data_IF_395762468851
#
_entry.id   IF_395762468851
#
_cell.length_a   1.000
_cell.length_b   1.000
_cell.length_c   1.000
_cell.angle_alpha   90.00
_cell.angle_beta   90.00
_cell.angle_gamma   90.00
#
_symmetry.space_group_name_H-M   'P 1'
#
loop_
_entity.id
_entity.type
_entity.pdbx_description
1 polymer ?
#
# COMPACT_ATOMS: atom_id res chain seq x y z
N UNK A 1 34.10 4.31 27.16
CA UNK A 1 34.76 5.57 26.58
C UNK A 1 36.56 5.54 26.89
N UNK A 2 36.52 5.87 28.50
CA UNK A 2 37.96 6.30 28.58
C UNK A 2 38.99 5.00 28.42
N UNK A 3 38.74 3.83 28.65
CA UNK A 3 39.98 2.36 28.41
C UNK A 3 39.68 2.78 26.82
N UNK A 4 39.00 2.35 25.66
CA UNK A 4 39.03 2.60 24.95
C UNK A 4 39.79 3.86 24.12
N UNK A 5 39.73 4.86 24.54
CA UNK A 5 40.76 6.10 23.99
C UNK A 5 42.04 5.93 24.42
N UNK A 6 42.45 5.59 26.01
CA UNK A 6 43.77 5.11 26.82
C UNK A 6 44.37 4.11 25.87
N UNK A 7 43.99 3.06 25.12
CA UNK A 7 44.59 1.57 24.57
C UNK A 7 44.59 2.53 22.97
N UNK A 8 43.67 2.73 22.37
CA UNK A 8 43.48 3.30 21.20
C UNK A 8 43.37 4.75 20.48
N UNK A 9 43.07 5.37 21.29
CA UNK A 9 43.90 6.57 21.30
C UNK A 9 42.70 6.95 20.51
N UNK A 10 41.44 6.80 20.33
CA UNK A 10 40.36 7.32 19.86
C UNK A 10 39.06 6.58 20.16
N UNK A 11 37.98 7.54 20.25
CA UNK A 11 36.54 6.75 20.57
C UNK A 11 36.78 5.12 19.70
N UNK A 12 35.80 4.07 20.38
CA UNK A 12 35.39 2.72 19.65
C UNK A 12 34.10 3.06 18.87
N UNK A 13 33.66 4.39 18.57
CA UNK A 13 32.32 4.43 17.70
C UNK A 13 32.34 5.66 16.71
N UNK A 14 31.68 6.17 15.88
CA UNK A 14 31.58 7.04 15.15
C UNK A 14 30.44 7.96 15.61
N UNK A 15 29.08 7.63 16.36
CA UNK A 15 28.25 7.99 16.39
C UNK A 15 27.51 7.50 17.66
N UNK A 16 27.21 8.73 18.74
CA UNK A 16 26.18 8.57 19.68
C UNK A 16 25.03 8.51 19.46
N UNK A 17 23.92 7.90 19.28
CA UNK A 17 22.45 8.23 19.89
C UNK A 17 22.18 8.48 20.62
N UNK A 18 21.58 9.53 21.77
CA UNK A 18 20.75 9.65 22.96
C UNK A 18 19.46 9.47 22.99
N UNK A 19 18.74 8.98 24.15
CA UNK A 19 17.39 8.65 24.13
C UNK A 19 16.49 9.50 25.22
N UNK A 20 15.40 9.36 25.18
CA UNK A 20 14.65 9.92 26.53
C UNK A 20 14.60 8.94 27.16
N UNK A 21 13.56 9.57 28.37
CA UNK A 21 13.33 7.90 29.26
C UNK A 21 11.80 7.47 28.78
N UNK A 22 11.82 6.25 29.32
CA UNK A 22 10.39 5.54 29.30
C UNK A 22 9.88 5.59 30.29
N UNK A 23 8.37 6.37 30.38
CA UNK A 23 7.44 7.10 31.14
C UNK A 23 6.26 6.12 31.17
N UNK A 24 5.40 5.84 32.18
CA UNK A 24 3.48 5.28 32.13
C UNK A 24 2.83 5.69 31.22
N UNK A 25 2.01 5.47 31.17
CA UNK A 25 0.72 5.90 30.19
C UNK A 25 0.58 7.31 31.11
N UNK A 26 0.72 7.31 32.07
CA UNK A 26 0.59 9.12 33.19
C UNK A 26 1.83 9.92 32.53
N UNK A 27 3.01 9.29 32.16
CA UNK A 27 4.03 10.40 32.46
C UNK A 27 4.99 10.54 33.32
N UNK A 28 4.94 9.30 34.44
CA UNK A 28 5.96 9.23 35.88
C UNK A 28 6.94 8.29 35.46
N UNK A 29 7.97 8.51 35.89
CA UNK A 29 8.90 7.29 35.82
C UNK A 29 8.41 6.69 36.46
N UNK A 30 8.89 5.26 35.40
CA UNK A 30 8.84 3.76 35.73
C UNK A 30 10.04 3.44 36.63
N UNK A 31 9.15 2.65 38.37
CA UNK A 31 10.16 2.21 39.43
C UNK A 31 9.52 0.72 39.95
N UNK A 32 10.38 0.23 40.17
CA UNK A 32 9.81 -1.46 40.84
C UNK A 32 8.90 -0.85 42.18
N UNK A 33 9.38 0.14 43.13
CA UNK A 33 8.67 0.50 44.02
C UNK A 33 7.13 1.50 43.87
N UNK A 34 7.22 1.77 42.46
CA UNK A 34 5.55 1.96 42.24
C UNK A 34 5.09 1.24 41.42
N UNK A 35 5.17 0.23 41.26
CA UNK A 35 4.90 -0.94 40.15
C UNK A 35 4.36 -1.00 39.10
N UNK A 36 4.70 0.49 38.30
CA UNK A 36 3.96 1.00 37.29
C UNK A 36 5.04 0.33 36.53
N UNK A 37 5.77 -0.36 36.29
CA UNK A 37 7.26 -1.13 35.01
C UNK A 37 6.19 -2.05 34.30
N UNK A 38 6.23 -1.91 33.15
CA UNK A 38 6.17 -3.03 32.02
C UNK A 38 7.42 -3.59 31.69
N UNK A 39 6.81 -5.60 31.88
CA UNK A 39 7.84 -6.75 31.55
C UNK A 39 7.82 -6.91 30.11
N UNK A 40 8.18 -6.33 29.43
CA UNK A 40 8.77 -6.93 27.81
C UNK A 40 8.31 -8.39 27.57
N UNK A 41 8.45 -9.04 28.64
CA UNK A 41 7.99 -10.61 28.14
C UNK A 41 6.73 -10.76 28.52
N UNK A 42 6.24 -9.62 29.34
CA UNK A 42 4.28 -9.98 29.22
C UNK A 42 3.89 -9.35 27.62
N UNK A 43 4.73 -8.54 27.74
CA UNK A 43 3.87 -7.88 26.25
C UNK A 43 4.01 -8.65 25.07
N UNK A 44 5.15 -9.50 25.40
CA UNK A 44 5.43 -10.45 24.20
C UNK A 44 4.89 -11.43 24.10
N UNK A 45 4.57 -12.20 25.17
CA UNK A 45 3.56 -13.17 25.60
C UNK A 45 2.13 -12.77 24.97
N UNK A 46 2.20 -11.67 25.73
CA UNK A 46 0.03 -10.74 25.18
C UNK A 46 0.28 -10.63 23.75
N UNK A 47 0.88 -9.96 22.88
CA UNK A 47 0.72 -9.55 21.69
C UNK A 47 1.75 -9.63 20.49
N UNK A 48 2.68 -10.71 21.05
CA UNK A 48 4.07 -10.86 20.56
C UNK A 48 5.00 -10.24 19.90
N UNK A 49 6.19 -10.29 20.09
CA UNK A 49 7.39 -9.71 19.22
C UNK A 49 7.38 -8.35 18.42
N UNK A 50 6.38 -8.62 17.47
CA UNK A 50 6.94 -7.83 16.58
C UNK A 50 5.92 -6.38 16.87
N UNK A 51 5.15 -6.26 17.65
CA UNK A 51 3.93 -5.53 17.89
C UNK A 51 5.09 -4.81 18.68
N UNK A 52 5.80 -5.19 19.71
CA UNK A 52 6.63 -4.38 20.87
C UNK A 52 7.69 -3.81 19.79
N UNK A 53 8.20 -4.51 19.17
CA UNK A 53 9.15 -4.14 17.90
C UNK A 53 8.23 -3.13 17.09
N UNK A 54 7.45 -2.90 16.87
CA UNK A 54 6.48 -1.93 16.08
C UNK A 54 6.47 -1.01 16.48
N UNK A 55 5.86 -0.91 17.91
CA UNK A 55 5.84 0.14 18.94
C UNK A 55 6.95 0.85 19.02
N UNK A 56 8.21 0.19 19.60
CA UNK A 56 9.21 0.92 19.63
C UNK A 56 10.32 1.84 18.15
N UNK A 57 9.93 1.26 17.02
CA UNK A 57 10.16 1.66 15.82
C UNK A 57 9.35 3.34 15.79
N UNK A 58 7.97 3.12 16.47
CA UNK A 58 7.30 4.48 16.17
C UNK A 58 7.32 5.06 16.77
N UNK A 59 8.06 5.38 18.04
CA UNK A 59 8.48 5.98 18.61
C UNK A 59 9.88 7.51 18.27
N UNK A 60 9.81 8.31 18.24
CA UNK A 60 10.77 9.52 18.15
C UNK A 60 11.16 9.65 20.04
N UNK A 61 12.30 8.38 19.61
CA UNK A 61 12.88 8.26 21.26
C UNK A 61 14.06 9.14 21.43
N UNK A 62 13.87 10.81 20.89
CA UNK A 62 14.60 11.43 21.62
C UNK A 62 13.68 12.48 23.02
N UNK A 63 12.62 12.47 22.63
CA UNK A 63 11.82 12.73 23.99
C UNK A 63 11.20 11.25 24.99
N UNK A 64 11.06 11.49 25.92
CA UNK A 64 10.51 10.23 27.06
C UNK A 64 9.05 9.60 26.08
N UNK A 65 9.32 8.84 25.84
CA UNK A 65 8.16 7.57 25.58
C UNK A 65 6.91 7.14 26.44
N UNK A 66 5.95 7.23 26.19
CA UNK A 66 5.26 6.67 27.21
C UNK A 66 5.01 5.24 26.62
N UNK A 67 4.44 4.63 28.09
CA UNK A 67 4.11 3.03 27.74
C UNK A 67 2.86 2.78 28.58
N UNK A 68 1.83 1.95 27.88
CA UNK A 68 1.14 1.27 28.42
C UNK A 68 0.09 0.42 27.87
N UNK A 69 -0.54 -0.10 28.23
CA UNK A 69 -1.21 -1.69 27.49
C UNK A 69 -2.10 -1.09 26.32
N UNK A 70 -2.90 0.22 26.59
CA UNK A 70 -3.50 0.64 25.32
C UNK A 70 -2.54 1.59 24.46
N UNK A 71 -1.29 1.92 24.24
CA UNK A 71 -0.28 2.30 23.84
C UNK A 71 -0.44 1.65 22.77
N UNK A 72 0.29 0.35 23.63
CA UNK A 72 0.85 -1.09 22.92
C UNK A 72 -0.10 -1.79 21.73
N UNK A 73 -1.63 -1.63 22.50
CA UNK A 73 -2.96 -2.33 21.78
C UNK A 73 -3.22 -1.43 20.19
N UNK A 74 -3.05 -0.41 20.32
CA UNK A 74 -3.03 0.93 19.32
C UNK A 74 -2.02 0.52 18.16
N UNK A 75 -1.00 -0.04 18.67
CA UNK A 75 0.14 -0.77 17.50
C UNK A 75 -0.37 -1.90 16.65
N UNK A 76 -1.50 -2.74 17.33
CA UNK A 76 -1.85 -3.97 16.94
C UNK A 76 -2.59 -3.92 15.75
N UNK A 77 -3.37 -2.19 15.49
CA UNK A 77 -4.16 -2.27 14.52
C UNK A 77 -3.23 -1.51 13.05
N UNK A 78 -2.51 -1.08 13.75
CA UNK A 78 -1.33 -0.89 12.23
C UNK A 78 -0.34 -2.25 11.79
N UNK A 79 -0.10 -2.99 13.10
CA UNK A 79 0.33 -4.15 12.78
C UNK A 79 -0.35 -5.07 11.84
N UNK A 80 -1.58 -5.17 12.50
CA UNK A 80 -3.04 -5.94 11.20
C UNK A 80 -2.83 -5.34 9.72
N UNK A 81 -2.92 -3.97 9.58
CA UNK A 81 -3.28 -2.93 8.61
C UNK A 81 -1.99 -3.64 8.01
N UNK A 82 -0.55 -3.61 7.96
CA UNK A 82 0.39 -3.60 7.13
C UNK A 82 0.81 -4.96 6.70
N UNK A 83 0.10 -6.37 8.02
CA UNK A 83 0.36 -7.51 7.78
C UNK A 83 -1.08 -8.51 6.54
N UNK A 84 -2.04 -7.69 6.93
CA UNK A 84 -3.12 -7.58 6.05
C UNK A 84 -2.86 -7.58 4.44
N UNK A 85 -2.26 -6.51 4.38
CA UNK A 85 -2.03 -5.74 2.90
C UNK A 85 -0.71 -6.79 2.40
N UNK A 86 -0.06 -7.27 2.83
CA UNK A 86 1.15 -8.35 2.76
C UNK A 86 -0.09 -9.54 2.94
N UNK A 87 -0.57 -9.95 3.01
CA UNK A 87 -1.32 -11.31 2.85
C UNK A 87 -2.30 -11.07 1.75
N UNK A 88 -2.81 -10.13 1.79
CA UNK A 88 -4.11 -10.07 0.39
C UNK A 88 -2.50 -9.91 -1.16
N UNK A 89 -1.73 -9.03 -1.42
CA UNK A 89 -0.76 -9.50 -2.31
C UNK A 89 -0.17 -10.66 -2.30
N UNK A 90 0.44 -11.43 -1.29
CA UNK A 90 0.83 -12.89 -1.71
C UNK A 90 -0.22 -14.33 -1.60
N UNK A 91 -2.03 -13.74 -1.28
CA UNK A 91 -2.55 -14.28 -1.94
C UNK A 91 -3.11 -14.40 -3.18
N UNK A 92 -2.78 -13.08 -3.78
CA UNK A 92 -3.20 -13.23 -5.25
C UNK A 92 -2.14 -13.33 -6.22
N UNK A 93 -0.79 -13.57 -5.76
CA UNK A 93 0.85 -13.72 -6.72
C UNK A 93 0.39 -15.01 -6.23
N UNK A 94 -0.08 -15.78 -5.74
CA UNK A 94 0.07 -17.51 -5.16
C UNK A 94 -0.09 -18.44 -6.03
N UNK A 95 -0.36 -18.40 -7.12
CA UNK A 95 -0.40 -19.02 -8.59
C UNK A 95 0.22 -18.42 -9.60
N UNK A 96 1.59 -17.80 -9.31
CA UNK A 96 2.58 -17.10 -9.98
C UNK A 96 3.55 -17.63 -10.09
N UNK A 97 4.11 -18.25 -11.02
CA UNK A 97 5.63 -18.95 -11.14
C UNK A 97 6.51 -17.89 -11.77
N UNK A 98 7.89 -18.01 -11.77
CA UNK A 98 8.84 -17.36 -12.22
C UNK A 98 9.02 -16.60 -13.75
N UNK A 99 8.10 -17.56 -14.46
CA UNK A 99 8.04 -17.35 -16.01
C UNK A 99 6.53 -16.47 -16.23
N UNK A 100 5.71 -16.37 -15.53
CA UNK A 100 4.39 -15.72 -15.72
C UNK A 100 4.85 -13.81 -15.45
N UNK A 101 6.12 -13.46 -14.84
CA UNK A 101 6.69 -12.22 -14.38
C UNK A 101 7.44 -11.20 -15.75
N UNK A 102 6.04 -10.12 -15.66
CA UNK A 102 5.69 -9.10 -16.65
C UNK A 102 7.03 -8.52 -16.36
N UNK A 103 8.25 -7.98 -17.68
CA UNK A 103 9.16 -7.09 -17.53
C UNK A 103 8.64 -5.28 -17.23
N UNK A 104 9.06 -4.36 -16.54
CA UNK A 104 7.97 -3.02 -16.20
C UNK A 104 7.79 -2.20 -17.33
N UNK A 105 8.55 -2.06 -18.73
CA UNK A 105 8.37 -1.63 -20.27
C UNK A 105 6.71 -2.02 -20.27
N UNK A 106 6.44 -3.48 -20.28
CA UNK A 106 5.41 -4.24 -20.66
C UNK A 106 4.19 -4.10 -19.37
N UNK A 107 4.04 -3.70 -18.82
CA UNK A 107 3.67 -4.05 -17.13
C UNK A 107 1.96 -2.59 -18.02
N UNK A 108 0.94 -2.40 -17.41
CA UNK A 108 0.08 -1.97 -17.46
C UNK A 108 -0.05 -0.36 -16.60
N UNK A 109 -0.32 0.95 -17.30
CA UNK A 109 0.35 1.66 -16.54
C UNK A 109 -0.12 2.28 -15.24
N UNK A 110 -1.50 1.93 -14.54
CA UNK A 110 -1.31 1.33 -13.29
C UNK A 110 -0.41 1.21 -12.17
N UNK A 111 0.20 -0.58 -12.77
CA UNK A 111 1.23 -0.73 -12.29
C UNK A 111 2.48 0.10 -12.30
N UNK A 112 2.93 0.70 -13.09
CA UNK A 112 3.64 1.44 -13.65
C UNK A 112 3.69 2.66 -12.47
N UNK A 113 2.53 3.16 -12.17
CA UNK A 113 2.88 4.10 -11.00
C UNK A 113 2.77 3.41 -10.20
N UNK A 114 2.02 1.93 -9.52
CA UNK A 114 2.47 1.40 -8.29
C UNK A 114 3.63 1.33 -7.69
N UNK A 115 4.56 1.23 -8.79
CA UNK A 115 6.26 0.77 -8.61
C UNK A 115 6.95 1.94 -8.72
N UNK A 116 6.95 3.14 -9.38
CA UNK A 116 6.94 4.49 -9.33
C UNK A 116 7.04 4.68 -7.44
N UNK A 117 5.56 4.88 -7.24
CA UNK A 117 5.24 4.82 -5.95
C UNK A 117 6.32 3.99 -4.88
N UNK A 118 6.27 2.92 -4.75
CA UNK A 118 7.55 2.22 -4.54
C UNK A 118 8.54 3.01 -4.11
N UNK A 119 9.11 3.21 -5.31
CA UNK A 119 10.86 3.73 -5.11
C UNK A 119 10.50 5.09 -4.45
N UNK A 120 9.40 5.56 -4.21
CA UNK A 120 9.49 7.18 -3.60
C UNK A 120 9.46 6.39 -2.10
N UNK A 121 8.63 5.99 -1.98
CA UNK A 121 7.98 4.98 -0.26
C UNK A 121 9.78 4.41 -0.09
N UNK A 122 10.70 3.20 -0.69
CA UNK A 122 11.76 2.93 -0.44
C UNK A 122 12.79 3.88 -0.30
N UNK A 123 12.87 5.33 -1.00
CA UNK A 123 13.91 6.64 -0.78
C UNK A 123 13.48 7.16 0.76
N UNK A 124 12.42 7.29 0.94
CA UNK A 124 11.79 7.61 2.38
C UNK A 124 12.16 6.77 3.43
N UNK A 125 12.14 5.93 3.51
CA UNK A 125 12.54 5.06 4.17
C UNK A 125 13.92 4.58 4.68
N UNK A 126 14.46 4.22 3.44
CA UNK A 126 15.95 4.21 3.35
C UNK A 126 16.02 5.87 4.22
N UNK A 127 16.46 6.57 3.80
CA UNK A 127 16.51 8.37 4.59
C UNK A 127 16.29 7.86 6.19
N UNK A 128 15.29 7.18 6.38
CA UNK A 128 14.81 7.21 7.89
C UNK A 128 15.73 6.42 9.03
N UNK A 129 16.00 5.04 7.91
CA UNK A 129 16.69 4.69 8.65
C UNK A 129 18.22 5.16 9.12
N UNK A 130 18.76 5.67 7.88
CA UNK A 130 20.12 6.40 7.93
C UNK A 130 19.87 7.81 8.79
N UNK A 131 19.21 8.26 9.22
CA UNK A 131 19.10 9.50 9.55
C UNK A 131 18.52 9.04 11.45
N UNK A 132 18.28 7.61 11.29
CA UNK A 132 17.94 7.31 12.66
C UNK A 132 16.19 7.58 13.09
N UNK A 133 15.91 7.78 12.08
CA UNK A 133 14.03 8.46 12.33
C UNK A 133 13.13 7.30 11.88
N UNK A 134 12.94 6.18 12.82
CA UNK A 134 12.46 4.94 12.47
C UNK A 134 11.15 5.29 12.29
N UNK A 135 10.40 5.94 13.07
CA UNK A 135 8.84 6.52 13.23
C UNK A 135 8.61 7.11 11.68
N UNK A 136 9.38 7.71 10.81
CA UNK A 136 9.14 8.08 9.74
C UNK A 136 9.07 7.22 8.70
N UNK A 137 9.81 6.11 9.33
CA UNK A 137 9.64 4.95 8.24
C UNK A 137 8.55 4.06 8.33
N UNK A 138 8.33 3.35 9.49
CA UNK A 138 6.84 3.42 10.24
C UNK A 138 5.59 3.96 9.49
N UNK A 139 5.57 5.26 9.92
CA UNK A 139 4.60 6.04 9.14
C UNK A 139 4.50 6.07 7.61
N UNK A 140 5.66 6.56 6.75
CA UNK A 140 5.60 5.98 5.42
C UNK A 140 4.97 4.61 5.07
N UNK A 141 5.17 3.80 5.84
CA UNK A 141 5.02 2.14 5.00
C UNK A 141 3.47 2.20 5.62
N UNK A 142 3.19 2.35 6.57
CA UNK A 142 1.86 2.38 7.22
C UNK A 142 0.63 3.26 6.05
N UNK A 143 1.41 4.51 5.95
CA UNK A 143 0.22 5.23 4.59
C UNK A 143 0.60 4.51 3.41
N UNK A 144 1.74 4.25 2.95
CA UNK A 144 2.12 3.46 1.63
C UNK A 144 1.22 2.25 1.62
N UNK A 145 1.16 1.32 3.05
CA UNK A 145 0.13 -0.07 3.19
C UNK A 145 -1.32 0.64 3.34
N UNK A 146 -1.75 1.30 3.81
CA UNK A 146 -3.57 1.55 4.07
C UNK A 146 -3.96 2.54 2.81
N UNK A 147 -3.27 4.13 2.87
CA UNK A 147 -3.78 4.63 1.78
C UNK A 147 -3.61 4.42 0.07
N UNK A 148 -2.49 4.06 0.06
CA UNK A 148 -2.06 4.08 -1.73
C UNK A 148 -2.23 2.59 -1.79
N UNK A 149 -2.18 1.46 -1.25
CA UNK A 149 -2.29 0.26 -1.63
C UNK A 149 -3.29 -0.50 -1.26
N UNK A 150 -4.22 -0.23 0.05
CA UNK A 150 -5.36 -1.04 0.35
C UNK A 150 -6.53 -0.01 -0.18
N UNK A 151 -6.34 1.44 0.33
CA UNK A 151 -7.45 2.28 -0.10
C UNK A 151 -7.61 2.67 -2.01
N UNK A 152 -6.21 2.20 -2.53
CA UNK A 152 -6.53 2.90 -3.88
C UNK A 152 -6.06 1.75 -4.74
N UNK A 153 -4.81 1.52 -5.07
CA UNK A 153 -4.21 0.19 -6.18
C UNK A 153 -4.83 -0.96 -6.02
N UNK A 154 -4.92 -1.73 -4.70
CA UNK A 154 -5.35 -2.98 -4.81
C UNK A 154 -7.04 -2.61 -4.79
N UNK A 155 -7.64 -2.09 -4.05
CA UNK A 155 -8.89 -1.81 -4.59
C UNK A 155 -9.25 -1.82 -6.19
N UNK A 156 -8.44 -0.99 -6.73
CA UNK A 156 -8.99 -0.94 -8.18
C UNK A 156 -8.30 -2.37 -9.03
N UNK A 157 -7.88 -2.95 -8.39
CA UNK A 157 -7.06 -4.30 -9.28
C UNK A 157 -8.08 -5.59 -8.98
N UNK A 158 -8.96 -5.53 -7.24
CA UNK A 158 -9.65 -6.67 -7.59
C UNK A 158 -11.00 -7.23 -8.77
N UNK A 159 -11.26 -6.72 -9.33
CA UNK A 159 -11.80 -7.02 -10.50
C UNK A 159 -10.93 -7.65 -11.37
N UNK A 160 -10.05 -7.19 -11.99
CA UNK A 160 -9.15 -7.94 -12.92
C UNK A 160 -8.22 -9.20 -11.81
N UNK A 161 -8.11 -9.20 -10.69
CA UNK A 161 -7.58 -10.35 -10.12
C UNK A 161 -8.34 -11.69 -9.93
N UNK A 162 -9.87 -11.29 -10.01
CA UNK A 162 -10.60 -11.92 -9.72
C UNK A 162 -11.11 -12.77 -10.82
N UNK A 163 -11.54 -11.51 -12.19
CA UNK A 163 -12.64 -11.80 -13.17
C UNK A 163 -11.90 -12.06 -14.40
N UNK A 164 -10.68 -11.43 -14.47
CA UNK A 164 -9.79 -11.74 -15.76
C UNK A 164 -9.32 -13.37 -15.76
N UNK A 165 -9.13 -13.56 -16.83
CA UNK A 165 -8.86 -15.01 -17.43
C UNK A 165 -7.19 -15.35 -16.32
N UNK A 166 -6.46 -16.29 -15.96
CA UNK A 166 -5.63 -16.57 -15.51
C UNK A 166 -4.49 -15.80 -15.91
N UNK A 167 -4.12 -16.50 -17.43
CA UNK A 167 -3.18 -15.70 -17.71
C UNK A 167 -3.47 -14.27 -18.66
N UNK A 168 -4.50 -13.74 -18.44
CA UNK A 168 -4.25 -12.33 -19.12
C UNK A 168 -3.26 -11.40 -18.86
N UNK A 169 -2.84 -10.34 -19.40
CA UNK A 169 -1.63 -9.48 -19.67
C UNK A 169 -2.02 -8.60 -18.60
N UNK A 170 -3.10 -8.43 -18.19
CA UNK A 170 -3.44 -7.25 -17.04
C UNK A 170 -3.48 -8.32 -15.89
N UNK A 171 -3.97 -9.08 -15.60
CA UNK A 171 -3.86 -10.26 -14.34
C UNK A 171 -2.20 -10.40 -13.55
N UNK A 172 -1.67 -10.97 -15.08
CA UNK A 172 -0.02 -11.22 -14.95
C UNK A 172 0.85 -9.58 -14.45
N UNK A 173 0.56 -8.66 -15.04
CA UNK A 173 1.22 -7.43 -14.89
C UNK A 173 0.97 -6.41 -13.48
N UNK A 174 -0.46 -7.17 -12.92
CA UNK A 174 -1.16 -6.58 -11.26
C UNK A 174 -0.61 -7.52 -10.23
N UNK A 175 -0.10 -8.69 -10.98
CA UNK A 175 0.35 -9.63 -10.26
C UNK A 175 2.40 -9.62 -9.82
N UNK A 176 2.49 -8.89 -10.99
CA UNK A 176 4.15 -8.73 -11.34
C UNK A 176 4.28 -8.06 -10.32
N UNK A 177 3.58 -6.46 -10.56
CA UNK A 177 4.12 -5.16 -9.54
C UNK A 177 3.99 -5.82 -8.03
N UNK A 178 2.51 -6.68 -7.72
CA UNK A 178 2.62 -6.96 -6.38
C UNK A 178 3.70 -7.82 -5.76
N UNK A 179 4.41 -8.44 -6.61
CA UNK A 179 5.28 -9.42 -6.32
C UNK A 179 6.62 -8.31 -5.78
N UNK A 180 7.15 -7.47 -7.17
CA UNK A 180 8.13 -6.15 -6.39
C UNK A 180 7.50 -5.45 -5.14
N UNK A 181 6.52 -4.79 -5.06
CA UNK A 181 6.01 -4.31 -3.86
C UNK A 181 6.14 -5.14 -2.78
N UNK A 182 5.56 -6.25 -2.36
CA UNK A 182 5.82 -7.36 -1.77
C UNK A 182 6.99 -7.52 -0.98
N UNK A 183 7.99 -7.77 -2.40
CA UNK A 183 9.07 -8.19 -1.71
C UNK A 183 9.74 -6.88 -1.32
N UNK A 184 10.02 -5.83 -1.76
CA UNK A 184 10.36 -4.40 -1.11
C UNK A 184 9.73 -4.43 0.38
N UNK A 185 8.75 -4.52 0.36
CA UNK A 185 7.84 -4.13 1.74
C UNK A 185 8.24 -4.79 3.06
N UNK A 186 8.78 -6.35 2.71
CA UNK A 186 9.10 -7.47 3.28
C UNK A 186 10.91 -7.32 3.89
N UNK A 187 11.26 -6.53 2.67
CA UNK A 187 12.56 -6.15 2.70
C UNK A 187 12.89 -5.18 3.95
N UNK A 188 12.24 -3.70 3.67
CA UNK A 188 12.08 -2.45 4.72
C UNK A 188 11.83 -3.01 5.83
N UNK A 189 10.92 -3.66 6.17
CA UNK A 189 10.23 -3.99 7.36
C UNK A 189 10.93 -5.20 8.06
N UNK A 190 11.92 -5.63 7.85
CA UNK A 190 12.65 -7.13 8.49
C UNK A 190 13.22 -6.40 9.75
N UNK A 191 13.92 -5.55 9.74
CA UNK A 191 14.60 -4.79 10.60
C UNK A 191 13.71 -4.43 11.97
N UNK A 192 12.33 -4.36 11.66
CA UNK A 192 10.98 -4.09 12.45
C UNK A 192 10.10 -5.14 13.14
N UNK A 193 9.59 -5.93 11.96
CA UNK A 193 8.68 -6.79 11.99
C UNK A 193 9.53 -7.97 11.23
N UNK A 194 10.34 -8.36 12.44
CA UNK A 194 11.23 -9.62 12.19
C UNK A 194 10.60 -10.85 11.84
N UNK A 195 10.04 -11.52 12.67
CA UNK A 195 9.11 -12.75 12.46
C UNK A 195 8.08 -12.92 11.58
N UNK A 196 7.29 -11.33 11.49
CA UNK A 196 6.34 -11.71 10.41
C UNK A 196 6.80 -11.71 8.70
N UNK A 197 7.66 -10.45 8.77
CA UNK A 197 8.47 -10.55 7.34
C UNK A 197 9.33 -11.87 6.95
N UNK A 198 9.73 -12.44 7.56
CA UNK A 198 10.79 -13.78 7.28
C UNK A 198 9.60 -14.89 7.43
N UNK A 199 8.11 -14.75 7.91
CA UNK A 199 7.18 -15.87 7.51
C UNK A 199 6.38 -15.35 5.75
N UNK A 200 6.58 -14.03 5.44
CA UNK A 200 6.15 -13.57 4.51
C UNK A 200 7.01 -13.85 3.12
N UNK A 201 8.43 -13.84 3.87
CA UNK A 201 9.81 -14.22 2.71
C UNK A 201 9.02 -15.72 2.36
N UNK A 202 9.32 -16.37 3.09
CA UNK A 202 8.86 -18.05 2.03
C UNK A 202 8.31 -18.01 1.55
N UNK A 203 6.68 -17.20 1.52
CA UNK A 203 6.51 -17.43 0.33
C UNK A 203 6.64 -16.82 -1.07
N UNK A 204 7.39 -15.66 -1.03
CA UNK A 204 8.24 -14.79 -1.99
C UNK A 204 8.89 -15.52 -2.98
N UNK A 205 9.53 -16.32 -2.09
CA UNK A 205 10.41 -17.49 -2.16
C UNK A 205 10.25 -18.89 -3.14
N UNK A 206 8.75 -18.78 -3.39
CA UNK A 206 7.94 -20.06 -4.05
C UNK A 206 8.18 -19.46 -5.57
N UNK A 207 8.42 -18.59 -5.53
CA UNK A 207 8.43 -17.31 -7.25
C UNK A 207 9.86 -16.91 -7.31
N UNK A 208 10.14 -16.20 -6.50
CA UNK A 208 11.75 -15.83 -6.67
C UNK A 208 13.15 -17.01 -5.83
N UNK A 209 13.41 -17.85 -6.72
CA UNK A 209 13.96 -19.10 -5.55
C UNK A 209 15.25 -18.88 -5.60
N UNK A 210 15.53 -17.68 -6.20
CA UNK A 210 17.50 -17.57 -5.92
C UNK A 210 17.76 -16.67 -4.71
N UNK A 211 16.70 -16.15 -4.04
CA UNK A 211 16.69 -15.23 -2.68
C UNK A 211 16.83 -16.73 -1.72
N UNK A 212 18.19 -15.78 -0.57
CA UNK A 212 18.78 -16.21 0.65
C UNK A 212 17.74 -16.82 1.10
N UNK A 213 18.13 -17.96 2.46
CA UNK A 213 16.97 -18.24 3.23
C UNK A 213 16.14 -17.60 4.04
N UNK A 214 16.74 -16.29 4.62
CA UNK A 214 16.47 -15.34 5.28
C UNK A 214 16.28 -13.87 4.95
N UNK A 215 15.47 -13.49 4.98
CA UNK A 215 14.85 -12.13 4.34
C UNK A 215 16.31 -11.02 5.44
N UNK A 216 16.65 -11.49 6.31
CA UNK A 216 17.98 -10.52 6.96
C UNK A 216 19.38 -11.00 6.63
N UNK A 217 19.42 -11.36 5.44
CA UNK A 217 20.84 -11.87 4.66
C UNK A 217 20.63 -10.92 3.47
N UNK A 218 19.76 -10.00 3.10
CA UNK A 218 19.41 -9.47 1.84
C UNK A 218 19.61 -8.13 2.67
N UNK A 219 20.55 -6.85 1.59
CA UNK A 219 20.53 -5.64 1.81
C UNK A 219 19.48 -5.17 1.73
N UNK A 220 19.48 -3.87 2.50
CA UNK A 220 17.94 -3.18 1.73
C UNK A 220 17.84 -2.67 0.09
N UNK A 221 16.40 -2.89 0.27
CA UNK A 221 16.03 -2.67 -1.19
C UNK A 221 16.37 -0.99 -1.87
N UNK A 222 17.28 -1.61 -3.00
CA UNK A 222 17.57 0.04 -3.66
C UNK A 222 16.05 0.38 -4.34
N UNK A 223 16.36 1.87 -4.86
CA UNK A 223 15.52 2.38 -5.53
C UNK A 223 15.96 1.68 -7.05
N UNK A 224 14.78 1.07 -7.90
CA UNK A 224 15.11 0.43 -9.02
C UNK A 224 15.13 1.59 -10.27
N UNK A 225 15.85 1.81 -11.05
CA UNK A 225 15.94 2.87 -12.33
C UNK A 225 15.12 2.48 -13.16
N UNK A 226 14.33 1.59 -13.15
CA UNK A 226 13.62 0.92 -14.14
C UNK A 226 12.33 2.04 -14.12
N UNK A 227 12.46 1.85 -12.93
CA UNK A 227 10.56 2.63 -12.56
C UNK A 227 10.10 3.95 -12.47
N UNK A 228 11.10 4.50 -13.34
CA UNK A 228 11.02 5.90 -13.17
C UNK A 228 9.65 6.26 -14.35
N UNK A 229 8.37 7.40 -14.48
CA UNK A 229 8.57 7.93 -15.25
C UNK A 229 7.76 9.18 -15.76
N UNK A 230 7.97 9.49 -16.77
CA UNK A 230 8.38 10.98 -17.79
C UNK A 230 7.47 11.57 -17.05
N UNK A 231 7.40 13.10 -16.51
CA UNK A 231 6.76 13.84 -15.69
C UNK A 231 5.74 14.43 -16.36
N UNK A 232 5.45 13.85 -17.53
CA UNK A 232 3.49 14.36 -18.30
C UNK A 232 2.94 12.76 -17.92
N UNK A 233 3.41 12.05 -17.60
CA UNK A 233 2.68 10.54 -16.86
C UNK A 233 2.63 10.86 -15.29
N UNK A 234 3.29 11.53 -14.94
CA UNK A 234 2.96 11.93 -13.42
C UNK A 234 2.16 13.06 -13.03
N UNK A 235 1.97 13.89 -14.42
CA UNK A 235 0.96 15.21 -14.03
C UNK A 235 -0.39 14.66 -14.22
N UNK A 236 -0.34 13.25 -14.93
CA UNK A 236 -1.78 13.01 -15.45
C UNK A 236 -2.34 12.08 -14.12
N UNK A 237 -1.21 11.64 -13.50
CA UNK A 237 -1.23 10.45 -12.61
C UNK A 237 -1.58 11.54 -10.98
N UNK A 238 -1.25 12.62 -10.22
CA UNK A 238 -1.49 13.71 -10.09
C UNK A 238 -3.39 13.91 -10.65
N UNK A 239 -3.35 14.23 -11.35
CA UNK A 239 -4.38 14.66 -12.07
C UNK A 239 -5.79 13.62 -11.47
N UNK A 240 -5.26 12.17 -12.08
CA UNK A 240 -6.19 11.30 -11.85
C UNK A 240 -6.92 10.74 -10.34
N UNK A 241 -5.79 10.77 -9.42
CA UNK A 241 -5.87 11.11 -7.87
C UNK A 241 -6.59 12.08 -7.50
N UNK A 242 -6.37 13.11 -7.62
CA UNK A 242 -7.27 14.67 -7.32
C UNK A 242 -8.76 14.28 -8.23
N UNK A 243 -9.20 13.83 -9.45
CA UNK A 243 -10.24 13.54 -9.44
C UNK A 243 -10.98 12.36 -8.31
N UNK A 244 -10.48 11.00 -8.49
CA UNK A 244 -10.61 10.16 -7.65
C UNK A 244 -11.50 10.47 -5.98
N UNK A 245 -10.60 11.43 -5.59
CA UNK A 245 -10.97 11.79 -4.31
C UNK A 245 -12.31 12.77 -4.68
N UNK A 246 -12.95 13.54 -5.67
CA UNK A 246 -14.08 13.57 -5.66
C UNK A 246 -14.82 12.94 -6.10
N UNK A 247 -14.58 12.01 -6.55
CA UNK A 247 -15.65 10.50 -7.46
C UNK A 247 -15.81 9.68 -5.72
N UNK A 248 -14.76 9.55 -4.70
CA UNK A 248 -14.81 8.92 -3.88
C UNK A 248 -16.19 9.93 -2.88
N UNK A 249 -15.89 11.16 -2.63
CA UNK A 249 -16.61 12.13 -2.50
C UNK A 249 -18.30 12.04 -2.43
N UNK A 250 -18.45 12.34 -3.91
CA UNK A 250 -19.89 12.11 -4.57
C UNK A 250 -20.70 10.84 -4.14
N UNK A 251 -19.52 9.68 -4.59
CA UNK A 251 -20.28 8.27 -4.20
C UNK A 251 -20.68 7.91 -2.78
N UNK A 252 -19.57 8.41 -2.04
CA UNK A 252 -19.90 8.41 -0.53
C UNK A 252 -20.93 8.91 0.10
N UNK A 253 -21.68 10.12 -0.61
CA UNK A 253 -23.20 10.75 -0.33
C UNK A 253 -24.13 9.40 -0.49
N UNK A 254 -24.06 8.79 -2.09
CA UNK A 254 -24.87 7.92 -2.42
C UNK A 254 -24.92 6.47 -1.47
N UNK A 255 -23.58 6.21 -0.39
CA UNK A 255 -23.65 5.08 -0.13
C UNK A 255 -23.93 5.50 1.58
N UNK A 256 -23.88 6.56 1.39
CA UNK A 256 -25.31 7.28 3.14
C UNK A 256 -26.14 7.04 3.19
N UNK A 257 -26.44 7.45 1.63
CA UNK A 257 -28.09 7.90 1.36
C UNK A 257 -28.94 5.98 1.22
N UNK A 258 -27.72 5.06 1.13
CA UNK A 258 -28.27 3.41 0.62
C UNK A 258 -28.90 3.88 -0.77
N UNK A 259 -28.59 4.54 -1.69
CA UNK A 259 -28.84 4.36 -3.05
C UNK A 259 -27.74 3.59 -3.88
N UNK A 260 -26.61 3.23 -3.49
CA UNK A 260 -25.37 2.00 -3.82
C UNK A 260 -25.20 1.67 -2.59
N UNK A 261 -24.83 0.06 -3.32
CA UNK A 261 -24.02 -0.32 -1.66
C UNK A 261 -22.09 -0.12 -2.13
N UNK A 262 -21.92 0.08 -3.14
CA UNK A 262 -20.73 -0.02 -4.02
C UNK A 262 -20.54 1.19 -5.08
N UNK A 263 -19.05 1.46 -5.33
CA UNK A 263 -18.90 2.07 -6.54
C UNK A 263 -18.90 1.56 -7.77
N UNK A 264 -19.05 0.02 -7.84
CA UNK A 264 -19.52 -0.05 -9.30
C UNK A 264 -20.71 -0.39 -9.70
N UNK A 265 -21.85 0.04 -8.68
CA UNK A 265 -23.11 0.32 -8.99
C UNK A 265 -23.12 2.12 -9.32
N UNK A 266 -22.55 2.73 -9.44
CA UNK A 266 -22.08 4.29 -9.73
C UNK A 266 -22.23 4.76 -11.43
N UNK A 267 -23.05 5.54 -11.55
CA UNK A 267 -23.03 5.86 -13.13
C UNK A 267 -21.97 7.66 -12.49
N UNK A 268 -20.81 8.20 -13.40
CA UNK A 268 -20.65 9.22 -12.98
C UNK A 268 -20.30 10.46 -14.35
N UNK A 269 -21.02 11.08 -14.10
CA UNK A 269 -20.58 12.34 -15.27
C UNK A 269 -19.91 13.40 -14.64
N UNK A 270 -18.58 13.36 -15.50
CA UNK A 270 -17.13 14.34 -14.82
C UNK A 270 -17.34 15.46 -16.57
N UNK A 271 -17.41 16.67 -15.66
CA UNK A 271 -17.44 17.70 -16.86
C UNK A 271 -16.40 18.36 -16.66
N UNK A 272 -14.95 18.71 -18.01
CA UNK A 272 -13.91 18.34 -17.85
C UNK A 272 -13.47 20.25 -18.45
N UNK A 273 -12.32 20.89 -18.27
CA UNK A 273 -11.92 21.73 -19.16
C UNK A 273 -10.55 21.27 -19.70
N UNK A 274 -10.53 21.70 -20.94
CA UNK A 274 -8.74 21.22 -21.68
C UNK A 274 -7.77 20.88 -20.96
N UNK A 275 -7.52 21.51 -19.27
CA UNK A 275 -6.29 21.15 -18.75
C UNK A 275 -6.68 19.56 -18.22
N UNK A 276 -7.52 19.01 -17.59
CA UNK A 276 -7.76 17.65 -17.53
C UNK A 276 -7.64 16.62 -19.01
N UNK A 277 -7.60 17.20 -20.26
CA UNK A 277 -7.72 16.28 -21.12
C UNK A 277 -7.31 15.16 -21.03
N UNK A 278 -5.75 15.42 -21.16
CA UNK A 278 -4.64 14.15 -21.39
C UNK A 278 -4.78 13.14 -19.85
N UNK A 279 -5.38 13.55 -19.04
CA UNK A 279 -5.87 13.01 -17.96
C UNK A 279 -6.77 11.72 -18.23
N UNK A 280 -7.72 12.09 -19.29
CA UNK A 280 -9.06 11.34 -18.98
C UNK A 280 -9.28 10.77 -20.53
N UNK A 281 -7.94 11.13 -21.16
CA UNK A 281 -8.62 10.64 -22.52
C UNK A 281 -8.30 8.61 -22.60
N UNK A 282 -7.95 8.05 -21.38
CA UNK A 282 -8.34 6.67 -21.41
C UNK A 282 -9.28 6.23 -20.56
N UNK A 283 -10.35 5.70 -21.13
CA UNK A 283 -11.24 5.71 -20.55
C UNK A 283 -11.28 3.92 -19.80
N UNK A 284 -10.58 3.37 -20.19
CA UNK A 284 -10.58 2.01 -19.29
C UNK A 284 -9.61 2.02 -18.25
N UNK A 285 -8.46 2.84 -18.52
CA UNK A 285 -7.58 3.44 -17.02
C UNK A 285 -8.39 4.12 -16.41
N UNK A 286 -9.35 5.02 -16.99
CA UNK A 286 -10.28 5.64 -15.23
C UNK A 286 -11.31 5.12 -15.36
N UNK A 287 -12.25 4.02 -15.95
CA UNK A 287 -12.94 2.63 -15.09
C UNK A 287 -12.26 2.12 -14.14
N UNK A 288 -10.99 1.74 -14.10
CA UNK A 288 -10.44 0.96 -13.65
C UNK A 288 -9.89 2.03 -12.10
N UNK A 289 -9.48 3.30 -12.46
CA UNK A 289 -8.97 3.97 -11.32
C UNK A 289 -9.79 4.61 -10.31
N UNK A 290 -11.17 4.77 -11.23
CA UNK A 290 -12.54 5.05 -10.37
C UNK A 290 -13.87 4.19 -9.95
N UNK A 291 -13.45 3.16 -10.26
CA UNK A 291 -14.53 2.03 -10.00
C UNK A 291 -15.46 1.98 -10.40
N UNK A 292 -16.21 2.45 -11.63
CA UNK A 292 -17.18 2.89 -12.23
C UNK A 292 -17.17 2.43 -13.61
N UNK A 293 -18.34 1.82 -14.54
CA UNK A 293 -18.21 1.32 -15.40
C UNK A 293 -19.51 2.21 -16.75
N UNK A 294 -19.62 2.82 -15.88
CA UNK A 294 -20.88 3.65 -16.25
C UNK A 294 -20.32 5.22 -16.53
N UNK A 295 -19.19 6.09 -17.03
CA UNK A 295 -19.05 7.06 -17.18
C UNK A 295 -19.09 8.21 -18.21
N UNK A 296 -19.76 9.02 -18.30
CA UNK A 296 -19.85 9.82 -19.52
C UNK A 296 -18.75 11.29 -19.12
N UNK A 297 -17.89 11.52 -20.37
CA UNK A 297 -17.21 12.81 -20.20
C UNK A 297 -17.82 13.44 -20.79
N UNK A 298 -18.04 14.73 -20.01
CA UNK A 298 -18.35 16.21 -20.81
C UNK A 298 -17.24 17.12 -21.19
N UNK A 299 -16.93 18.10 -22.36
CA UNK A 299 -16.20 19.02 -22.73
C UNK A 299 -16.52 20.31 -21.71
N UNK A 300 -16.22 21.13 -20.74
CA UNK A 300 -16.22 22.26 -21.01
C UNK A 300 -15.26 23.74 -21.74
N UNK A 301 -15.87 24.93 -21.82
CA UNK A 301 -15.37 25.71 -22.89
C UNK A 301 -14.42 26.44 -21.51
N UNK A 302 -14.53 26.56 -20.16
CA UNK A 302 -13.59 26.52 -19.31
C UNK A 302 -12.40 25.75 -19.41
N UNK A 303 -11.20 25.81 -19.31
CA UNK A 303 -10.29 25.06 -19.64
C UNK A 303 -9.74 24.90 -18.13
N UNK A 304 -10.41 25.39 -16.48
CA UNK A 304 -9.98 24.94 -15.51
C UNK A 304 -11.03 24.73 -14.37
N UNK A 305 -12.11 24.30 -15.16
CA UNK A 305 -13.57 23.56 -15.21
C UNK A 305 -12.94 21.83 -14.52
N UNK A 306 -13.90 21.90 -13.49
CA UNK A 306 -13.70 19.95 -13.11
C UNK A 306 -14.22 19.66 -12.44
N UNK A 307 -15.61 18.85 -12.23
CA UNK A 307 -17.08 18.56 -11.91
C UNK A 307 -16.89 17.25 -11.67
N UNK A 308 -17.00 16.65 -10.86
CA UNK A 308 -18.30 15.22 -10.77
C UNK A 308 -19.43 14.93 -10.20
N UNK A 309 -20.22 14.48 -10.67
CA UNK A 309 -21.86 14.21 -10.23
C UNK A 309 -21.79 12.61 -10.52
N UNK A 310 -22.09 12.27 -9.32
CA UNK A 310 -22.26 10.92 -9.24
C UNK A 310 -23.90 10.11 -9.15
N UNK A 311 -24.40 8.85 -9.65
CA UNK A 311 -25.73 8.70 -9.86
C UNK A 311 -25.78 7.18 -9.55
N UNK A 312 -26.97 6.58 -9.27
CA UNK A 312 -27.23 5.35 -9.46
C UNK A 312 -27.02 4.70 -10.84
N UNK A 313 -26.12 4.07 -11.50
CA UNK A 313 -26.30 3.12 -12.47
C UNK A 313 -27.22 2.76 -13.16
N UNK A 314 -27.84 2.62 -14.69
CA UNK A 314 -29.27 2.37 -14.81
C UNK A 314 -28.54 1.21 -15.75
N UNK A 315 -27.54 0.97 -16.19
CA UNK A 315 -26.87 -0.38 -16.58
C UNK A 315 -27.45 -1.97 -15.72
N UNK A 316 -27.02 -2.79 -16.37
CA UNK A 316 -27.13 -4.13 -15.89
C UNK A 316 -26.46 -4.66 -14.98
N UNK A 317 -25.95 -4.98 -13.63
CA UNK A 317 -25.23 -5.79 -12.98
C UNK A 317 -25.09 -7.19 -13.49
N UNK A 318 -23.68 -7.22 -14.32
CA UNK A 318 -22.88 -8.31 -14.36
C UNK A 318 -22.61 -9.63 -13.16
N UNK A 319 -23.33 -10.81 -13.00
CA UNK A 319 -23.57 -11.64 -11.95
C UNK A 319 -21.99 -12.06 -11.37
N UNK A 320 -20.97 -12.34 -12.44
CA UNK A 320 -19.45 -12.48 -12.42
C UNK A 320 -19.00 -11.09 -11.31
N UNK A 321 -18.46 -10.10 -12.31
CA UNK A 321 -17.71 -9.25 -11.82
C UNK A 321 -18.11 -7.91 -10.83
N UNK A 322 -19.74 -8.23 -10.73
CA UNK A 322 -20.65 -7.17 -10.48
C UNK A 322 -20.52 -5.73 -10.88
N UNK A 323 -19.91 -5.28 -12.21
CA UNK A 323 -19.75 -4.10 -13.00
C UNK A 323 -21.22 -3.77 -13.20
N UNK A 324 -21.75 -2.82 -13.33
CA UNK A 324 -22.55 -2.31 -13.87
C UNK A 324 -22.62 -1.50 -15.41
N UNK A 325 -22.45 -2.17 -16.52
CA UNK A 325 -22.24 -2.08 -17.64
C UNK A 325 -23.39 -2.31 -18.75
N UNK A 326 -23.28 -1.66 -19.84
CA UNK A 326 -24.07 -2.13 -21.00
C UNK A 326 -23.70 -3.20 -21.30
N UNK A 327 -24.21 -3.89 -22.45
CA UNK A 327 -24.26 -5.25 -22.86
C UNK A 327 -23.80 -6.85 -22.45
N UNK A 328 -24.91 -6.94 -21.38
CA UNK A 328 -25.31 -8.31 -20.29
C UNK A 328 -25.66 -9.14 -21.27
N UNK A 329 -25.37 -10.07 -21.49
CA UNK A 329 -26.36 -11.32 -22.44
C UNK A 329 -27.01 -12.16 -21.44
N UNK A 330 -27.62 -13.28 -21.68
CA UNK A 330 -28.87 -13.64 -21.47
C UNK A 330 -28.66 -14.70 -20.35
N UNK A 331 -26.76 -14.86 -19.89
CA UNK A 331 -26.97 -15.32 -18.70
C UNK A 331 -25.76 -14.37 -17.63
N UNK A 332 -26.65 -13.68 -17.75
CA UNK A 332 -25.72 -12.24 -17.00
C UNK A 332 -24.62 -11.73 -16.73
N UNK A 333 -24.35 -12.09 -17.54
CA UNK A 333 -22.10 -11.68 -17.84
C UNK A 333 -22.23 -10.64 -18.74
N UNK A 334 -21.01 -9.99 -18.42
CA UNK A 334 -20.67 -9.12 -19.50
C UNK A 334 -19.65 -9.78 -20.26
N UNK A 335 -19.35 -9.07 -21.71
CA UNK A 335 -18.63 -9.65 -22.83
C UNK A 335 -17.12 -10.40 -22.54
N UNK A 336 -16.73 -9.64 -21.13
CA UNK A 336 -15.18 -9.87 -20.91
C UNK A 336 -15.27 -11.32 -20.09
N UNK A 337 -16.44 -11.42 -19.18
CA UNK A 337 -16.71 -12.44 -18.25
C UNK A 337 -17.43 -13.94 -18.76
N UNK A 338 -18.03 -13.11 -19.59
CA UNK A 338 -18.34 -14.25 -20.89
C UNK A 338 -17.14 -15.33 -21.38
N UNK A 339 -16.44 -14.45 -22.01
CA UNK A 339 -15.45 -14.64 -23.01
C UNK A 339 -14.30 -15.66 -21.59
N UNK A 340 -14.17 -15.26 -20.24
CA UNK A 340 -12.95 -15.20 -19.37
C UNK A 340 -13.49 -17.00 -18.28
N UNK A 341 -15.07 -17.11 -18.83
CA UNK A 341 -15.69 -18.53 -18.34
C UNK A 341 -15.78 -20.14 -19.61
N UNK A 342 -15.48 -19.54 -20.68
CA UNK A 342 -15.33 -20.60 -21.87
C UNK A 342 -13.63 -20.73 -22.03
#
# INVERSE_FOLDING_TARGET
MLPAVAIKGKAPYKTVLTHGFLVDGQGRKMSKSLGNGLDPLQIINKYGADILRLWVASCDYREDVRISDEIIKGHTDTYRKIRNTIRFMLGNISDMKKEDVVKFADMNEIDKYALWTLNEVVKQAETGFENYEFHKTVKVINDFCTVFLSGFYLDALKDILYCDKVNSKARRSAQSAMLEIVTALVEVMSPILTFTMHEAWKEIKKIKQDLPEFVTLVDFPAVNEEYKLEKDVLAKWETLVKIKQQVLAETEKLRKDKIIGSNLESSLTIKYGSKYEKALNDIDLINIVFGSWDIKLEKSDNAEEISVVAGKSSYGKCERCWRHIDGINEEGLCHRCSDAVK
#
